data_IF_407755236841
#
_entry.id   IF_407755236841
#
_cell.length_a   1.000
_cell.length_b   1.000
_cell.length_c   1.000
_cell.angle_alpha   90.00
_cell.angle_beta   90.00
_cell.angle_gamma   90.00
#
_symmetry.space_group_name_H-M   'P 1'
#
loop_
_entity.id
_entity.type
_entity.pdbx_description
1 polymer ?
#
# COMPACT_ATOMS: atom_id res chain seq x y z
N UNK A 1 18.95 -29.43 -7.51
CA UNK A 1 17.29 -29.60 -7.83
C UNK A 1 17.30 -28.87 -9.21
N UNK A 2 16.73 -29.65 -9.82
CA UNK A 2 16.56 -28.83 -10.82
C UNK A 2 14.62 -28.91 -11.04
N UNK A 3 14.66 -26.81 -10.90
CA UNK A 3 13.44 -26.26 -11.06
C UNK A 3 12.14 -26.86 -12.08
N UNK A 4 12.78 -27.32 -13.08
CA UNK A 4 12.16 -28.32 -13.85
C UNK A 4 11.37 -29.44 -13.00
N UNK A 5 12.15 -30.49 -12.39
CA UNK A 5 11.75 -31.65 -11.67
C UNK A 5 10.30 -31.28 -10.92
N UNK A 6 10.64 -30.04 -9.99
CA UNK A 6 9.56 -29.46 -9.02
C UNK A 6 8.50 -29.19 -9.82
N UNK A 7 8.45 -28.76 -11.05
CA UNK A 7 7.08 -28.32 -11.99
C UNK A 7 6.59 -29.14 -12.72
N UNK A 8 7.14 -30.77 -12.60
CA UNK A 8 7.23 -32.09 -13.20
C UNK A 8 6.31 -32.95 -12.22
N UNK A 9 6.29 -32.36 -11.01
CA UNK A 9 5.82 -33.35 -9.85
C UNK A 9 4.14 -33.47 -10.42
N UNK A 10 3.70 -34.95 -10.31
CA UNK A 10 2.38 -34.96 -10.88
C UNK A 10 1.15 -34.74 -9.76
N UNK A 11 1.92 -34.45 -8.71
CA UNK A 11 0.88 -33.96 -7.20
C UNK A 11 -0.13 -32.79 -7.50
N UNK A 12 -1.68 -32.57 -7.09
CA UNK A 12 -2.00 -31.52 -7.58
C UNK A 12 -1.56 -30.47 -6.45
N UNK A 13 -1.67 -30.82 -5.32
CA UNK A 13 -1.58 -30.35 -4.03
C UNK A 13 -0.21 -29.16 -3.66
N UNK A 14 0.91 -29.83 -4.09
CA UNK A 14 2.23 -29.15 -4.61
C UNK A 14 2.26 -28.18 -5.25
N UNK A 15 1.75 -28.22 -6.52
CA UNK A 15 1.53 -27.37 -7.35
C UNK A 15 0.99 -26.33 -7.08
N UNK A 16 -0.17 -26.54 -6.73
CA UNK A 16 -1.59 -25.49 -6.14
C UNK A 16 -1.01 -24.95 -5.23
N UNK A 17 0.17 -25.27 -4.47
CA UNK A 17 0.82 -24.52 -3.53
C UNK A 17 1.68 -23.65 -4.25
N UNK A 18 2.72 -24.28 -4.94
CA UNK A 18 3.73 -23.21 -5.79
C UNK A 18 2.45 -22.26 -6.55
N UNK A 19 1.80 -22.43 -7.30
CA UNK A 19 0.84 -21.55 -7.87
C UNK A 19 0.48 -20.33 -7.23
N UNK A 20 0.23 -20.03 -6.06
CA UNK A 20 -0.52 -19.63 -5.03
C UNK A 20 0.82 -18.48 -4.58
N UNK A 21 1.60 -19.44 -4.29
CA UNK A 21 2.80 -18.45 -3.45
C UNK A 21 2.95 -17.66 -5.19
N UNK A 22 3.20 -18.21 -6.36
CA UNK A 22 3.86 -16.82 -7.50
C UNK A 22 2.59 -15.87 -7.68
N UNK A 23 1.57 -16.48 -7.65
CA UNK A 23 0.61 -15.40 -7.74
C UNK A 23 0.66 -14.52 -6.42
N UNK A 24 0.91 -14.63 -5.32
CA UNK A 24 0.96 -13.55 -4.15
C UNK A 24 2.40 -13.09 -4.35
N UNK A 25 3.46 -13.60 -4.97
CA UNK A 25 4.27 -13.02 -5.28
C UNK A 25 4.26 -11.67 -6.25
N UNK A 26 3.88 -12.20 -7.73
CA UNK A 26 3.20 -11.21 -8.80
C UNK A 26 2.55 -10.06 -8.25
N UNK A 27 1.70 -10.52 -7.47
CA UNK A 27 0.50 -9.66 -7.11
C UNK A 27 1.24 -8.03 -5.94
N UNK A 28 2.32 -9.19 -5.04
CA UNK A 28 2.92 -8.19 -4.12
C UNK A 28 4.30 -7.30 -4.98
N UNK A 29 4.57 -7.60 -6.17
CA UNK A 29 5.39 -6.80 -6.67
C UNK A 29 4.81 -5.59 -7.74
N UNK A 30 3.67 -6.51 -8.15
CA UNK A 30 2.86 -4.95 -9.01
C UNK A 30 2.84 -3.79 -7.91
N UNK A 31 1.60 -4.31 -7.08
CA UNK A 31 1.84 -2.96 -5.90
C UNK A 31 2.90 -2.33 -5.55
N UNK A 32 3.93 -3.14 -5.00
CA UNK A 32 4.94 -2.60 -4.99
C UNK A 32 5.28 -1.19 -6.07
N UNK A 33 5.53 -1.79 -6.75
CA UNK A 33 5.95 -0.85 -7.92
C UNK A 33 5.09 0.68 -8.30
N UNK A 34 4.16 0.22 -8.27
CA UNK A 34 2.51 1.07 -8.23
C UNK A 34 2.69 1.75 -7.49
N UNK A 35 2.55 1.71 -5.88
CA UNK A 35 3.06 2.47 -5.11
C UNK A 35 4.07 3.22 -4.80
N UNK A 36 5.42 2.93 -5.14
CA UNK A 36 6.36 3.11 -5.60
C UNK A 36 6.46 4.21 -6.46
N UNK A 37 6.05 4.44 -7.27
CA UNK A 37 5.75 5.48 -8.23
C UNK A 37 4.76 6.57 -7.95
N UNK A 38 3.59 6.05 -7.21
CA UNK A 38 2.85 6.91 -6.95
C UNK A 38 3.39 7.35 -5.83
N UNK A 39 4.03 7.13 -4.87
CA UNK A 39 4.07 7.94 -3.77
C UNK A 39 5.42 9.31 -4.08
N UNK A 40 6.25 8.72 -5.14
CA UNK A 40 7.15 9.25 -5.60
C UNK A 40 6.49 10.76 -6.02
N UNK A 41 5.95 10.19 -7.20
CA UNK A 41 4.92 11.33 -7.96
C UNK A 41 4.45 12.38 -6.83
N UNK A 42 3.54 12.01 -5.98
CA UNK A 42 2.81 12.73 -5.23
C UNK A 42 3.60 13.41 -3.88
N UNK A 43 4.98 13.00 -3.50
CA UNK A 43 5.89 13.82 -3.19
C UNK A 43 6.44 15.13 -3.57
N UNK A 44 6.46 14.77 -5.14
CA UNK A 44 7.31 15.64 -6.01
C UNK A 44 5.91 16.67 -6.46
N UNK A 45 4.61 16.17 -6.95
CA UNK A 45 3.49 17.36 -6.84
C UNK A 45 3.14 18.12 -5.23
N UNK A 46 3.05 17.42 -4.32
CA UNK A 46 3.08 17.86 -3.06
C UNK A 46 3.98 19.73 -2.89
N UNK A 47 5.03 18.97 -3.17
CA UNK A 47 6.48 20.05 -2.88
C UNK A 47 6.53 21.46 -3.81
N UNK A 48 5.67 21.16 -5.04
CA UNK A 48 5.42 22.19 -5.84
C UNK A 48 4.53 23.11 -5.88
N UNK A 49 3.72 22.16 -5.37
CA UNK A 49 1.91 23.34 -4.78
C UNK A 49 2.03 23.60 -3.52
N UNK A 50 3.12 23.26 -2.62
CA UNK A 50 3.40 23.72 -1.11
C UNK A 50 3.99 24.92 -1.34
N UNK A 51 4.94 25.37 -2.44
CA UNK A 51 5.77 26.02 -2.93
C UNK A 51 4.97 27.65 -3.51
N UNK A 52 4.17 26.98 -4.18
CA UNK A 52 3.04 27.83 -4.91
C UNK A 52 1.98 28.00 -4.23
N UNK A 53 1.14 27.60 -2.95
CA UNK A 53 0.26 27.98 -1.75
C UNK A 53 1.13 29.11 -0.97
N UNK A 54 2.60 28.64 -0.49
CA UNK A 54 3.53 29.69 0.20
C UNK A 54 3.68 31.49 -0.03
N UNK A 55 3.93 30.55 -1.64
CA UNK A 55 4.61 32.01 -2.43
C UNK A 55 2.91 33.66 -2.15
N UNK A 56 2.11 33.41 -2.03
CA UNK A 56 1.12 34.13 -1.41
C UNK A 56 0.06 34.47 -2.68
N UNK A 57 -1.22 35.13 -2.43
CA UNK A 57 -2.01 35.21 -3.40
C UNK A 57 -3.24 35.33 -3.02
N UNK A 58 -4.45 35.64 -3.98
CA UNK A 58 -5.63 35.23 -4.10
C UNK A 58 -6.03 33.75 -3.64
N UNK A 59 -7.04 33.65 -2.76
CA UNK A 59 -7.30 32.03 -2.73
C UNK A 59 -8.18 31.42 -4.14
N UNK A 60 -8.43 32.10 -5.40
CA UNK A 60 -8.75 31.81 -5.95
C UNK A 60 -7.51 31.53 -7.30
N UNK A 61 -6.49 32.25 -7.17
CA UNK A 61 -5.23 32.31 -8.18
C UNK A 61 -4.57 30.85 -7.87
N UNK A 62 -4.37 30.42 -6.25
CA UNK A 62 -4.03 29.13 -5.98
C UNK A 62 -5.08 28.09 -6.16
N UNK A 63 -6.29 28.22 -6.36
CA UNK A 63 -6.72 27.00 -6.51
C UNK A 63 -6.86 27.12 -8.69
N UNK A 64 -6.60 27.89 -9.09
CA UNK A 64 -6.21 27.40 -10.28
C UNK A 64 -5.33 27.16 -10.40
N UNK A 65 -4.29 27.17 -9.76
CA UNK A 65 -2.46 26.72 -10.03
C UNK A 65 -3.20 24.85 -8.88
N UNK A 66 -3.71 24.75 -8.22
CA UNK A 66 -3.98 23.63 -7.97
C UNK A 66 -4.68 22.68 -9.00
N UNK A 67 -5.25 22.94 -9.83
CA UNK A 67 -6.13 22.09 -10.63
C UNK A 67 -4.90 21.36 -11.39
N UNK A 68 -3.60 21.80 -11.74
CA UNK A 68 -2.37 21.73 -12.10
C UNK A 68 -1.90 20.37 -11.38
N UNK A 69 -2.02 20.06 -10.30
CA UNK A 69 -1.37 19.19 -9.44
C UNK A 69 -2.59 17.93 -8.68
N UNK A 70 -2.79 17.60 -10.03
CA UNK A 70 -4.10 16.41 -9.25
C UNK A 70 -3.46 15.17 -8.50
N UNK A 71 -2.00 15.22 -8.74
CA UNK A 71 -1.37 14.20 -7.99
C UNK A 71 -1.01 14.15 -7.00
N UNK A 72 -1.45 15.65 -6.26
CA UNK A 72 -0.54 16.55 -5.21
C UNK A 72 -1.83 16.33 -3.48
N UNK A 73 -1.68 15.01 -2.90
CA UNK A 73 -2.86 15.12 -2.05
C UNK A 73 -2.74 16.30 -0.81
N UNK A 74 -2.21 16.82 -0.89
CA UNK A 74 -2.60 18.42 -0.43
C UNK A 74 -3.08 19.68 -1.43
N UNK A 75 -2.93 19.48 -2.47
CA UNK A 75 -3.85 20.01 -3.15
C UNK A 75 -5.57 19.38 -3.49
N UNK A 76 -5.66 18.28 -3.28
CA UNK A 76 -7.08 17.71 -2.97
C UNK A 76 -7.60 18.29 -1.52
N UNK A 77 -6.63 18.09 -0.39
CA UNK A 77 -7.18 18.44 0.86
C UNK A 77 -7.29 20.25 1.08
N UNK A 78 -6.27 20.72 -0.26
CA UNK A 78 -6.88 22.56 -0.55
C UNK A 78 -8.34 22.81 -1.11
N UNK A 79 -8.37 21.92 -2.21
CA UNK A 79 -9.61 22.06 -2.63
C UNK A 79 -11.34 21.46 -2.12
N UNK A 80 -10.70 20.92 -0.62
CA UNK A 80 -12.02 20.52 0.05
C UNK A 80 -12.17 22.45 0.74
N UNK A 81 -11.16 22.65 1.33
CA UNK A 81 -11.01 23.99 1.82
C UNK A 81 -11.99 25.06 1.00
N UNK A 82 -11.18 25.01 -0.21
CA UNK A 82 -11.39 26.29 -0.80
C UNK A 82 -13.14 25.99 -1.50
N UNK A 83 -13.55 24.48 -1.43
CA UNK A 83 -15.01 24.85 -1.69
C UNK A 83 -15.69 25.26 -0.31
N UNK A 84 -15.18 24.74 0.86
CA UNK A 84 -16.55 25.03 1.97
C UNK A 84 -16.56 26.54 1.95
N UNK A 85 -14.70 27.63 1.77
CA UNK A 85 -14.68 28.58 1.83
C UNK A 85 -15.60 29.50 0.46
N UNK A 86 -15.38 28.85 -0.59
CA UNK A 86 -16.60 29.70 -1.26
C UNK A 86 -17.62 29.29 -1.75
N UNK A 87 -18.67 28.09 -0.68
CA UNK A 87 -19.71 27.85 -0.08
C UNK A 87 -20.00 29.06 0.51
N UNK A 88 -19.31 29.29 1.96
CA UNK A 88 -19.61 30.41 2.84
C UNK A 88 -19.83 32.05 2.68
N UNK A 89 -18.73 32.28 1.39
CA UNK A 89 -18.57 33.65 0.49
C UNK A 89 -20.01 33.48 0.10
N UNK A 90 -20.41 32.22 -0.65
CA UNK A 90 -21.70 32.72 -1.47
C UNK A 90 -22.91 32.81 -0.82
N UNK A 91 -23.37 31.93 0.25
CA UNK A 91 -24.50 32.39 1.37
C UNK A 91 -24.59 32.95 2.10
N UNK A 92 -23.11 33.69 2.43
CA UNK A 92 -23.50 34.42 3.79
C UNK A 92 -22.45 36.00 3.61
N UNK A 93 -22.00 36.02 2.37
CA UNK A 93 -20.70 37.03 1.65
C UNK A 93 -19.57 37.37 2.99
N UNK A 94 -19.26 36.30 4.17
CA UNK A 94 -18.17 36.09 4.57
C UNK A 94 -17.67 34.40 4.62
N UNK A 95 -16.47 34.43 5.30
CA UNK A 95 -16.51 33.20 5.75
C UNK A 95 -16.36 33.49 7.52
N UNK A 96 -17.64 32.64 8.08
CA UNK A 96 -18.12 33.25 9.56
C UNK A 96 -18.23 31.76 10.12
N UNK A 97 -17.97 30.23 9.53
CA UNK A 97 -17.62 29.36 10.33
C UNK A 97 -16.48 28.52 10.13
N UNK A 98 -16.20 28.85 10.84
CA UNK A 98 -14.02 28.37 10.67
C UNK A 98 -13.98 26.71 11.20
N UNK A 99 -15.12 26.27 12.48
CA UNK A 99 -15.35 24.79 12.75
C UNK A 99 -15.95 23.96 11.64
N UNK A 100 -16.83 24.50 10.63
CA UNK A 100 -17.19 23.83 9.82
C UNK A 100 -15.92 23.76 8.29
N UNK A 101 -15.34 24.64 8.31
CA UNK A 101 -14.00 24.86 7.67
C UNK A 101 -12.62 23.63 7.86
N UNK A 102 -12.86 23.70 9.38
CA UNK A 102 -11.74 22.87 9.98
C UNK A 102 -12.15 21.39 9.51
N UNK A 103 -13.56 20.88 9.87
CA UNK A 103 -14.19 19.62 9.24
C UNK A 103 -13.96 19.26 8.28
N UNK A 104 -14.33 20.49 7.48
CA UNK A 104 -14.23 20.18 5.73
C UNK A 104 -12.86 19.75 5.35
N UNK A 105 -11.88 20.19 5.89
CA UNK A 105 -9.86 19.60 5.62
C UNK A 105 -9.70 18.50 6.36
N UNK A 106 -10.41 18.54 8.00
CA UNK A 106 -10.28 17.24 8.21
C UNK A 106 -10.79 16.14 7.33
N UNK A 107 -11.68 16.26 6.66
CA UNK A 107 -12.69 14.66 5.90
C UNK A 107 -11.78 15.05 4.06
N UNK A 108 -11.43 15.93 3.89
CA UNK A 108 -10.46 15.96 2.93
C UNK A 108 -9.25 15.20 3.25
N UNK A 109 -8.88 15.05 4.47
CA UNK A 109 -7.47 14.25 4.52
C UNK A 109 -7.41 12.80 4.67
N UNK A 110 -8.59 12.52 5.76
CA UNK A 110 -9.13 11.42 5.70
C UNK A 110 -9.56 10.30 4.39
N UNK A 111 -10.09 10.98 3.54
CA UNK A 111 -10.54 10.46 2.37
C UNK A 111 -9.14 10.04 1.38
N UNK A 112 -7.75 11.01 1.83
CA UNK A 112 -6.38 11.05 1.27
C UNK A 112 -5.48 10.30 2.19
N UNK A 113 -6.14 9.73 2.96
CA UNK A 113 -5.46 8.98 3.50
C UNK A 113 -5.56 7.68 3.32
N UNK A 114 -7.34 7.19 3.23
CA UNK A 114 -7.91 6.27 2.24
C UNK A 114 -7.50 5.87 1.39
N UNK A 115 -7.15 6.63 0.29
CA UNK A 115 -6.46 7.06 -1.11
C UNK A 115 -4.82 6.11 -0.73
N UNK A 116 -4.11 6.31 -0.16
CA UNK A 116 -2.96 6.59 -0.17
C UNK A 116 -2.93 4.72 1.04
N UNK A 117 -3.67 4.31 1.42
CA UNK A 117 -3.75 2.97 1.61
C UNK A 117 -4.18 2.02 1.15
N UNK A 118 -5.09 2.81 0.08
CA UNK A 118 -5.42 1.33 -0.75
C UNK A 118 -4.72 0.28 -1.36
N UNK A 119 -5.07 -0.90 -1.48
CA UNK A 119 -3.91 -2.17 -2.22
C UNK A 119 -3.11 -2.83 -0.78
N UNK A 120 -2.89 -1.60 0.00
CA UNK A 120 -1.78 -1.97 1.42
C UNK A 120 -1.91 -3.08 2.24
N UNK A 121 -3.18 -3.71 2.11
CA UNK A 121 -4.22 -4.91 2.76
C UNK A 121 -3.41 -6.70 2.40
N UNK A 122 -3.28 -6.13 0.84
CA UNK A 122 -2.78 -7.51 0.16
C UNK A 122 -1.30 -7.40 0.46
N UNK A 123 -0.62 -6.60 0.68
CA UNK A 123 0.91 -6.71 1.16
C UNK A 123 0.64 -7.31 2.51
N UNK A 124 0.18 -6.88 2.98
CA UNK A 124 0.28 -7.28 4.68
C UNK A 124 -0.31 -9.06 4.79
N UNK A 125 -1.15 -8.94 3.92
CA UNK A 125 -1.74 -10.59 3.38
C UNK A 125 -0.85 -11.29 3.31
N UNK A 126 -0.13 -10.96 1.87
CA UNK A 126 0.78 -11.88 1.67
C UNK A 126 2.13 -11.95 2.37
N UNK A 127 2.70 -10.83 3.32
CA UNK A 127 3.27 -10.70 4.11
C UNK A 127 3.08 -11.67 5.96
N UNK A 128 1.80 -12.29 5.53
CA UNK A 128 1.29 -12.91 6.78
C UNK A 128 1.05 -14.24 6.20
N UNK A 129 0.76 -14.38 5.59
CA UNK A 129 -0.17 -15.87 4.75
C UNK A 129 0.71 -16.48 3.98
N UNK A 130 2.05 -16.06 2.96
CA UNK A 130 2.85 -16.45 2.61
C UNK A 130 3.50 -18.11 3.33
N UNK A 131 3.85 -17.22 4.61
CA UNK A 131 4.54 -18.19 5.29
C UNK A 131 3.78 -19.48 5.20
N UNK A 132 2.49 -19.30 5.65
CA UNK A 132 1.80 -20.65 6.39
C UNK A 132 1.79 -21.38 4.87
N UNK A 133 1.47 -20.84 3.89
CA UNK A 133 1.20 -21.78 2.38
C UNK A 133 1.87 -22.40 2.14
N UNK A 134 3.48 -21.57 2.44
CA UNK A 134 4.93 -22.35 2.17
C UNK A 134 5.18 -23.87 3.42
N UNK A 135 4.73 -22.68 4.86
CA UNK A 135 4.77 -24.47 5.94
C UNK A 135 3.53 -25.08 5.61
N UNK A 136 2.90 -25.32 5.01
CA UNK A 136 1.36 -26.20 4.71
C UNK A 136 2.13 -27.23 3.69
N UNK A 137 2.84 -26.72 2.59
CA UNK A 137 3.75 -27.06 1.28
C UNK A 137 4.54 -28.24 1.94
N UNK A 138 5.37 -27.73 2.91
CA UNK A 138 6.13 -28.63 3.63
C UNK A 138 5.69 -29.79 4.31
N UNK A 139 4.80 -29.64 4.95
CA UNK A 139 4.13 -30.84 6.10
C UNK A 139 3.31 -31.97 5.35
N UNK A 140 2.64 -30.92 3.88
CA UNK A 140 2.10 -31.75 2.68
C UNK A 140 3.49 -33.06 2.25
N UNK A 141 4.49 -32.32 1.55
CA UNK A 141 5.35 -32.46 1.02
C UNK A 141 5.97 -34.23 2.03
N UNK A 142 6.02 -33.76 3.26
CA UNK A 142 6.79 -34.55 3.87
C UNK A 142 6.08 -35.79 4.27
N UNK A 143 4.55 -35.72 4.23
CA UNK A 143 3.56 -36.91 4.52
C UNK A 143 3.94 -37.69 3.16
N UNK A 144 3.75 -37.30 2.38
CA UNK A 144 3.44 -37.77 0.95
C UNK A 144 4.99 -38.57 0.71
N UNK A 145 5.91 -37.78 0.91
CA UNK A 145 7.70 -38.93 1.17
C UNK A 145 7.29 -39.81 2.10
N UNK A 146 6.55 -40.30 3.36
CA UNK A 146 6.52 -41.14 4.12
C UNK A 146 5.66 -42.13 3.68
N UNK A 147 4.31 -41.89 3.22
CA UNK A 147 3.72 -42.60 2.32
C UNK A 147 4.29 -43.46 1.12
N UNK A 148 4.90 -42.71 0.57
CA UNK A 148 6.10 -43.32 -0.83
C UNK A 148 7.40 -44.37 -0.04
N UNK A 149 7.69 -43.90 1.07
CA UNK A 149 8.50 -45.05 1.87
C UNK A 149 7.89 -46.35 2.34
N UNK A 150 6.31 -46.40 3.29
CA UNK A 150 5.76 -47.19 3.51
C UNK A 150 5.27 -48.28 2.33
N UNK A 151 4.92 -47.28 1.19
CA UNK A 151 5.05 -48.18 0.35
C UNK A 151 5.33 -49.05 -0.77
N UNK A 152 6.86 -48.57 -0.50
CA UNK A 152 8.06 -49.25 -1.02
C UNK A 152 8.60 -50.41 -0.33
N UNK A 153 8.18 -50.59 0.65
CA UNK A 153 8.94 -51.59 1.19
C UNK A 153 10.19 -51.64 1.71
N UNK A 154 10.89 -50.60 1.47
CA UNK A 154 12.28 -50.41 1.92
C UNK A 154 12.47 -48.75 3.20
N UNK A 155 13.45 -49.21 3.34
CA UNK A 155 13.74 -48.19 4.81
C UNK A 155 14.69 -47.26 4.05
N UNK A 156 15.09 -47.29 2.67
CA UNK A 156 16.71 -46.50 2.15
C UNK A 156 15.96 -45.28 2.29
N UNK A 157 16.85 -43.96 2.81
CA UNK A 157 16.35 -42.69 2.90
C UNK A 157 16.96 -42.18 1.08
N UNK A 158 17.06 -42.59 0.12
CA UNK A 158 16.49 -42.22 -1.22
C UNK A 158 15.34 -42.23 -1.90
N UNK A 159 14.80 -43.20 -0.76
CA UNK A 159 13.15 -42.97 -1.56
C UNK A 159 12.58 -41.82 -1.30
N UNK A 160 12.92 -40.86 0.00
CA UNK A 160 12.17 -39.97 0.88
C UNK A 160 13.22 -38.82 1.01
N UNK A 161 14.22 -38.73 0.35
CA UNK A 161 15.04 -37.44 0.31
C UNK A 161 14.74 -36.36 -0.90
N UNK A 162 14.74 -36.67 -1.76
CA UNK A 162 13.84 -36.19 -3.05
C UNK A 162 12.68 -35.06 -2.41
N UNK A 163 11.48 -36.09 -2.11
CA UNK A 163 10.50 -35.55 -1.40
C UNK A 163 10.41 -34.67 -0.53
N UNK A 164 11.12 -34.75 0.56
CA UNK A 164 11.50 -33.95 1.46
C UNK A 164 12.53 -32.45 1.07
N UNK A 165 13.29 -32.54 0.08
CA UNK A 165 14.09 -31.39 -0.53
C UNK A 165 12.98 -30.27 -0.93
N UNK A 166 12.05 -31.24 -2.39
CA UNK A 166 10.99 -30.59 -2.98
C UNK A 166 9.82 -29.67 -1.77
N UNK A 167 9.89 -30.69 -0.59
CA UNK A 167 8.83 -29.81 0.41
C UNK A 167 9.78 -28.77 1.04
N UNK A 168 10.49 -28.60 1.37
CA UNK A 168 10.99 -27.84 2.10
C UNK A 168 11.26 -26.10 1.11
N UNK A 169 11.24 -26.16 -0.95
CA UNK A 169 11.46 -25.24 -1.40
C UNK A 169 10.17 -24.53 -1.18
N UNK A 170 9.14 -25.06 -1.10
CA UNK A 170 7.71 -24.54 -1.13
C UNK A 170 7.97 -23.38 0.58
N UNK A 171 8.20 -23.63 1.41
CA UNK A 171 9.02 -23.09 2.27
C UNK A 171 9.55 -21.85 2.25
N UNK A 172 10.60 -22.06 1.37
CA UNK A 172 11.61 -21.16 1.03
C UNK A 172 10.81 -20.30 0.41
N UNK A 173 10.21 -20.42 -1.16
CA UNK A 173 9.06 -19.48 -1.81
C UNK A 173 8.37 -18.52 -0.99
N UNK A 174 7.35 -19.57 -0.07
CA UNK A 174 6.84 -18.59 0.81
C UNK A 174 7.22 -17.61 1.81
N UNK A 175 8.57 -17.86 2.16
CA UNK A 175 9.92 -16.74 2.68
C UNK A 175 9.95 -15.66 1.44
N UNK A 176 10.04 -16.17 0.00
CA UNK A 176 11.00 -15.14 -0.37
C UNK A 176 9.60 -13.94 -0.72
N UNK A 177 8.51 -14.71 -1.10
CA UNK A 177 7.29 -13.69 -1.21
C UNK A 177 6.74 -12.88 -0.43
N UNK A 178 6.93 -13.21 1.22
CA UNK A 178 6.54 -12.83 2.29
C UNK A 178 7.35 -11.75 2.69
N UNK A 179 8.60 -11.78 2.80
CA UNK A 179 9.99 -10.98 2.97
C UNK A 179 9.89 -9.62 2.11
N UNK A 180 9.59 -9.56 0.78
CA UNK A 180 9.12 -8.38 0.34
C UNK A 180 8.52 -7.85 0.79
N UNK A 181 6.83 -8.39 0.96
CA UNK A 181 5.93 -7.85 1.09
C UNK A 181 5.46 -7.32 2.55
N UNK A 182 6.19 -7.67 3.29
CA UNK A 182 6.63 -7.29 4.69
C UNK A 182 7.42 -5.44 4.84
N UNK A 183 8.59 -5.69 4.06
CA UNK A 183 9.30 -4.85 4.24
C UNK A 183 8.74 -3.60 3.48
N UNK A 184 8.37 -3.64 2.71
CA UNK A 184 6.93 -2.87 1.75
C UNK A 184 6.05 -2.33 2.22
N UNK A 185 5.45 -2.97 2.92
CA UNK A 185 4.15 -2.71 3.62
C UNK A 185 4.74 -2.02 4.97
N UNK A 186 5.73 -2.00 5.51
CA UNK A 186 6.19 -1.05 6.64
C UNK A 186 6.79 -0.11 5.93
N UNK A 187 7.10 0.07 5.24
CA UNK A 187 8.26 0.88 4.23
C UNK A 187 6.59 2.60 3.79
N UNK A 188 5.59 1.90 3.11
CA UNK A 188 4.62 2.20 2.86
C UNK A 188 3.86 3.15 3.78
N UNK A 189 3.22 2.20 4.62
CA UNK A 189 3.32 2.58 5.96
C UNK A 189 3.32 3.74 7.02
N UNK A 190 4.63 3.42 6.79
CA UNK A 190 6.02 5.21 7.25
C UNK A 190 5.65 6.35 6.27
N UNK A 191 5.49 5.79 5.30
CA UNK A 191 5.46 7.11 3.72
C UNK A 191 4.12 7.78 4.20
N UNK A 192 2.86 6.92 4.45
CA UNK A 192 1.52 7.31 4.34
C UNK A 192 1.57 8.34 5.69
N UNK A 193 2.05 7.89 6.66
CA UNK A 193 2.04 8.46 7.74
C UNK A 193 2.66 10.03 8.20
N UNK A 194 3.83 9.74 7.33
CA UNK A 194 4.74 11.35 7.11
C UNK A 194 3.49 12.45 6.28
N UNK A 195 2.91 11.56 4.88
CA UNK A 195 2.46 12.31 4.12
C UNK A 195 0.72 12.53 5.12
N UNK A 196 0.67 12.24 5.96
CA UNK A 196 -0.97 12.52 6.94
C UNK A 196 -0.38 13.43 7.65
N UNK A 197 0.51 13.56 8.46
CA UNK A 197 0.84 14.68 9.08
C UNK A 197 1.37 16.15 8.20
N UNK A 198 1.48 15.82 7.43
CA UNK A 198 1.96 17.25 6.01
C UNK A 198 0.90 17.31 5.94
N UNK A 199 -0.26 16.81 5.43
CA UNK A 199 -1.85 17.30 4.83
C UNK A 199 -2.40 17.71 6.56
N UNK A 200 -2.30 17.36 7.63
CA UNK A 200 -2.63 17.98 8.36
C UNK A 200 -2.38 19.37 9.01
N UNK A 201 -0.63 19.66 8.83
CA UNK A 201 0.06 20.70 9.61
C UNK A 201 -0.44 21.61 8.19
N UNK A 202 -0.53 21.08 6.72
CA UNK A 202 -0.98 22.02 5.93
C UNK A 202 -2.51 22.80 6.14
N UNK A 203 -3.68 21.36 6.84
CA UNK A 203 -4.94 22.49 6.72
C UNK A 203 -4.57 23.33 7.89
N UNK A 204 -4.09 23.23 9.06
CA UNK A 204 -3.70 24.65 9.66
C UNK A 204 -2.68 25.64 9.25
N UNK A 205 -2.26 25.56 8.15
CA UNK A 205 -1.71 26.76 7.47
C UNK A 205 -2.95 27.45 6.68
N UNK A 206 -3.52 26.37 6.33
CA UNK A 206 -5.28 26.80 5.50
C UNK A 206 -5.90 28.16 6.29
N UNK A 207 -6.08 26.92 7.71
CA UNK A 207 -7.37 27.72 8.22
C UNK A 207 -6.57 29.45 8.84
N UNK A 208 -5.25 29.55 8.86
CA UNK A 208 -4.63 30.46 9.23
C UNK A 208 -4.71 31.41 8.42
N UNK A 209 -4.34 31.41 6.82
CA UNK A 209 -4.66 32.11 6.06
C UNK A 209 -5.84 32.37 5.96
N UNK A 210 -7.12 31.64 6.11
CA UNK A 210 -8.04 32.19 5.76
C UNK A 210 -8.51 33.18 6.69
N UNK A 211 -8.18 33.02 8.16
CA UNK A 211 -8.68 33.73 9.39
C UNK A 211 -7.95 35.25 8.93
N UNK A 212 -6.80 34.88 8.87
CA UNK A 212 -5.99 36.42 8.41
C UNK A 212 -6.96 37.12 7.25
N UNK A 213 -7.26 36.75 6.29
CA UNK A 213 -8.01 37.23 5.10
C UNK A 213 -9.61 37.21 5.36
N UNK A 214 -10.17 36.88 6.21
CA UNK A 214 -11.63 37.04 5.94
C UNK A 214 -11.83 37.91 7.45
N UNK A 215 -11.11 37.61 8.86
CA UNK A 215 -11.20 38.22 10.16
C UNK A 215 -10.58 39.69 10.21
N UNK A 216 -9.31 39.99 9.53
CA UNK A 216 -8.84 41.23 9.24
C UNK A 216 -9.34 42.21 8.61
#
# INVERSE_FOLDING_TARGET
>A
VDFWELVSTKEPIPLAVMGFLLLFSLLSWTIIFSKWSFFRKARNANRHFLRAFRKGGKLDAIAAVAQQYDAAPLAVVFDFGYNEVSRQMTSKGRVSNFLALERTLQVGVSEEIAKLERSMNWLATTATVSPFIGLFGTVWGIINAFQALGLSGSTSMRVVAPGIANALVATALGLAAAIPAAIFYNHFGHTIKEMAARMEDFSLEFLNLTERTFEG
#
